data_IF_489838192477
#
_entry.id   IF_489838192477
#
_cell.length_a   1.000
_cell.length_b   1.000
_cell.length_c   1.000
_cell.angle_alpha   90.00
_cell.angle_beta   90.00
_cell.angle_gamma   90.00
#
_symmetry.space_group_name_H-M   'P 1'
#
loop_
_entity.id
_entity.type
_entity.pdbx_description
1 polymer ?
#
# COMPACT_ATOMS: atom_id res chain seq x y z
N UNK A 1 2.38 -26.77 71.73
CA UNK A 1 3.30 -25.33 71.06
C UNK A 1 3.75 -25.54 70.01
N UNK A 2 4.04 -27.20 69.35
CA UNK A 2 4.49 -27.12 67.51
C UNK A 2 3.32 -27.02 66.77
N UNK A 3 2.28 -27.12 67.25
CA UNK A 3 0.67 -26.37 66.17
C UNK A 3 0.65 -25.30 66.04
N UNK A 4 1.10 -24.47 66.91
CA UNK A 4 0.97 -23.05 66.62
C UNK A 4 2.49 -22.38 66.01
N UNK A 5 3.40 -23.12 66.13
CA UNK A 5 4.75 -22.71 65.13
C UNK A 5 4.50 -22.87 63.93
N UNK A 6 3.95 -24.22 63.56
CA UNK A 6 3.45 -24.32 61.77
C UNK A 6 2.42 -23.57 61.44
N UNK A 7 1.02 -23.22 61.97
CA UNK A 7 0.44 -21.93 61.66
C UNK A 7 1.55 -20.69 61.06
N UNK A 8 2.09 -19.83 62.14
CA UNK A 8 2.46 -19.22 61.63
C UNK A 8 3.50 -18.81 60.91
N UNK A 9 4.06 -20.31 60.66
CA UNK A 9 5.44 -20.60 59.53
C UNK A 9 4.47 -20.36 58.18
N UNK A 10 3.18 -20.79 57.92
CA UNK A 10 1.99 -21.08 56.93
C UNK A 10 2.05 -19.66 56.14
N UNK A 11 1.94 -18.49 57.09
CA UNK A 11 0.78 -17.16 57.30
C UNK A 11 2.35 -16.29 56.63
N UNK A 12 3.65 -16.39 57.31
CA UNK A 12 4.70 -15.89 56.40
C UNK A 12 4.94 -16.51 54.90
N UNK A 13 4.59 -17.60 54.41
CA UNK A 13 4.41 -18.08 53.42
C UNK A 13 3.47 -17.30 52.13
N UNK A 14 2.08 -16.94 52.94
CA UNK A 14 1.25 -15.98 51.65
C UNK A 14 1.42 -14.82 51.59
N UNK A 15 2.93 -13.99 52.69
CA UNK A 15 3.21 -12.44 52.56
C UNK A 15 4.44 -12.56 51.55
N UNK A 16 5.04 -13.55 50.87
CA UNK A 16 5.94 -13.41 49.95
C UNK A 16 5.43 -13.75 48.79
N UNK A 17 5.07 -12.87 47.85
CA UNK A 17 5.33 -12.61 46.70
C UNK A 17 5.47 -11.00 46.19
N UNK A 18 6.02 -10.09 47.37
CA UNK A 18 6.20 -8.63 46.82
C UNK A 18 7.11 -8.47 46.52
N UNK A 19 7.96 -8.93 46.62
CA UNK A 19 9.78 -8.61 45.99
C UNK A 19 10.28 -9.56 44.32
N UNK A 20 8.99 -10.22 44.39
CA UNK A 20 8.73 -10.49 42.58
C UNK A 20 8.71 -9.94 41.78
N UNK A 21 8.11 -8.42 41.75
CA UNK A 21 7.65 -7.53 40.96
C UNK A 21 8.64 -6.50 40.76
N UNK A 22 10.31 -6.96 41.25
CA UNK A 22 10.99 -5.87 40.03
C UNK A 22 11.12 -6.28 39.29
N UNK A 23 10.69 -5.15 38.51
CA UNK A 23 10.54 -5.55 36.97
C UNK A 23 11.38 -6.54 36.16
N UNK A 24 10.60 -7.26 36.17
CA UNK A 24 11.07 -8.35 35.06
C UNK A 24 11.61 -7.78 33.43
N UNK A 25 12.65 -6.93 33.86
CA UNK A 25 13.57 -6.75 32.57
C UNK A 25 13.54 -7.54 31.86
N UNK A 26 12.65 -7.85 30.79
CA UNK A 26 12.15 -9.10 29.83
C UNK A 26 13.90 -8.77 29.15
N UNK A 27 14.54 -9.86 29.08
CA UNK A 27 15.52 -9.88 29.02
C UNK A 27 16.08 -9.47 27.53
N UNK A 28 15.06 -8.93 26.16
CA UNK A 28 14.70 -8.48 25.17
C UNK A 28 14.48 -6.66 25.11
N UNK A 29 15.09 -5.97 26.57
CA UNK A 29 15.34 -4.69 26.77
C UNK A 29 13.79 -3.88 26.23
N UNK A 30 12.84 -4.45 25.92
CA UNK A 30 11.62 -3.73 25.26
C UNK A 30 10.28 -3.52 25.94
N UNK A 31 10.07 -2.17 25.81
CA UNK A 31 9.25 -2.08 27.10
C UNK A 31 7.68 -2.98 26.97
N UNK A 32 7.18 -2.81 27.81
CA UNK A 32 5.95 -3.49 27.99
C UNK A 32 4.90 -2.72 27.07
N UNK A 33 5.05 -1.77 26.46
CA UNK A 33 4.42 -1.34 25.51
C UNK A 33 5.01 -1.38 23.96
N UNK A 34 6.50 -0.86 24.16
CA UNK A 34 6.83 -1.85 22.39
C UNK A 34 6.52 -3.08 22.00
N UNK A 35 6.53 -3.95 23.55
CA UNK A 35 5.93 -5.52 23.33
C UNK A 35 4.09 -5.65 22.70
N UNK A 36 3.18 -4.82 23.48
CA UNK A 36 1.71 -3.95 22.98
C UNK A 36 1.93 -3.94 21.92
N UNK A 37 2.41 -2.61 21.21
CA UNK A 37 2.45 -2.36 19.89
C UNK A 37 2.53 -3.41 18.99
N UNK A 38 3.79 -4.60 19.43
CA UNK A 38 4.31 -5.60 18.55
C UNK A 38 2.78 -6.19 18.26
N UNK A 39 2.62 -7.11 19.56
CA UNK A 39 0.89 -7.72 19.56
C UNK A 39 -0.10 -7.25 18.57
N UNK A 40 0.05 -5.79 18.63
CA UNK A 40 -1.65 -5.49 18.11
C UNK A 40 -0.53 -5.43 16.35
N UNK A 41 -0.18 -4.97 15.81
CA UNK A 41 0.80 -4.83 14.64
C UNK A 41 0.65 -6.64 14.47
N UNK A 42 1.24 -7.32 14.71
CA UNK A 42 1.29 -8.63 14.77
C UNK A 42 -0.40 -9.58 14.47
N UNK A 43 -1.48 -8.93 14.92
CA UNK A 43 -3.18 -9.52 15.38
C UNK A 43 -3.45 -7.99 13.43
N UNK A 44 -3.09 -7.37 12.98
CA UNK A 44 -3.18 -6.60 11.90
C UNK A 44 -2.64 -7.39 10.63
N UNK A 45 -1.60 -8.15 10.81
CA UNK A 45 -0.86 -8.63 9.82
C UNK A 45 -1.46 -9.86 9.73
N UNK A 46 -2.13 -10.47 10.79
CA UNK A 46 -2.71 -12.13 10.77
C UNK A 46 -4.31 -11.48 10.29
N UNK A 47 -4.68 -10.96 10.11
CA UNK A 47 -6.18 -10.68 10.10
C UNK A 47 -5.89 -9.92 7.96
N UNK A 48 -4.96 -9.09 7.96
CA UNK A 48 -4.44 -9.24 6.64
C UNK A 48 -4.11 -10.65 5.98
N UNK A 49 -3.40 -11.41 6.30
CA UNK A 49 -3.01 -12.77 5.83
C UNK A 49 -4.11 -13.28 4.24
N UNK A 50 -5.43 -13.89 4.68
CA UNK A 50 -6.57 -14.03 3.59
C UNK A 50 -6.18 -12.99 2.81
N UNK A 51 -6.68 -11.56 2.93
CA UNK A 51 -6.28 -10.29 1.68
C UNK A 51 -5.22 -10.82 1.14
N UNK A 52 -4.12 -10.81 1.53
CA UNK A 52 -2.57 -11.13 1.20
C UNK A 52 -2.58 -12.49 0.03
N UNK A 53 -3.17 -13.22 0.68
CA UNK A 53 -3.27 -14.77 -0.23
C UNK A 53 -4.36 -14.26 -1.11
N UNK A 54 -4.97 -13.66 -1.12
CA UNK A 54 -6.18 -13.33 -2.18
C UNK A 54 -5.61 -12.37 -3.38
N UNK A 55 -4.85 -11.70 -2.92
CA UNK A 55 -3.68 -10.87 -3.77
C UNK A 55 -3.02 -11.75 -4.64
N UNK A 56 -2.05 -12.05 -3.90
CA UNK A 56 -1.36 -13.52 -4.44
C UNK A 56 -1.76 -14.01 -5.43
N UNK A 57 -3.21 -14.69 -5.36
CA UNK A 57 -3.80 -15.45 -6.37
C UNK A 57 -3.90 -15.25 -8.16
N UNK A 58 -4.96 -13.66 -7.23
CA UNK A 58 -5.05 -12.85 -8.45
C UNK A 58 -3.41 -12.40 -9.28
N UNK A 59 -2.58 -12.05 -8.79
CA UNK A 59 -1.15 -11.87 -8.82
C UNK A 59 -0.64 -13.38 -9.93
N UNK A 60 -0.58 -14.54 -9.01
CA UNK A 60 -0.67 -15.34 -9.83
C UNK A 60 -1.08 -15.91 -11.44
N UNK A 61 -2.11 -15.54 -11.36
CA UNK A 61 -3.45 -16.04 -12.74
C UNK A 61 -3.41 -14.64 -13.70
N UNK A 62 -2.68 -13.67 -13.33
CA UNK A 62 -2.88 -12.32 -14.01
C UNK A 62 -1.94 -12.31 -14.47
N UNK A 63 -0.57 -12.24 -13.56
CA UNK A 63 1.35 -11.58 -13.31
C UNK A 63 1.57 -12.09 -15.20
N UNK A 64 1.05 -13.61 -15.27
CA UNK A 64 1.47 -13.66 -16.77
C UNK A 64 0.99 -12.96 -17.59
N UNK A 65 0.00 -12.74 -18.29
CA UNK A 65 -0.86 -12.00 -19.24
C UNK A 65 -0.24 -10.57 -18.94
N UNK A 66 -0.49 -9.46 -17.84
CA UNK A 66 0.48 -8.61 -17.57
C UNK A 66 1.78 -8.34 -18.26
N UNK A 67 2.69 -9.55 -17.87
CA UNK A 67 4.23 -9.01 -17.96
C UNK A 67 4.22 -9.50 -19.33
N UNK A 68 3.69 -10.25 -20.43
CA UNK A 68 3.27 -10.12 -21.62
C UNK A 68 2.66 -8.93 -22.84
N UNK A 69 1.89 -8.53 -21.76
CA UNK A 69 1.29 -6.89 -22.08
C UNK A 69 2.16 -5.85 -22.14
N UNK A 70 3.00 -5.98 -21.08
CA UNK A 70 4.09 -5.19 -21.07
C UNK A 70 5.56 -5.12 -22.19
N UNK A 71 5.77 -6.51 -22.46
CA UNK A 71 6.60 -6.58 -23.01
C UNK A 71 5.86 -6.86 -24.77
N UNK A 72 4.90 -6.94 -24.70
CA UNK A 72 4.26 -6.67 -26.58
C UNK A 72 3.92 -5.07 -27.02
N UNK A 73 2.78 -4.65 -25.95
CA UNK A 73 2.73 -3.54 -25.97
C UNK A 73 3.00 -2.36 -25.35
N UNK A 74 3.91 -2.29 -24.10
CA UNK A 74 4.93 -1.64 -23.07
C UNK A 74 5.85 -0.58 -24.44
N UNK A 75 6.15 -0.81 -25.20
CA UNK A 75 7.28 -0.14 -26.37
C UNK A 75 6.31 0.75 -26.98
N UNK A 76 5.00 0.48 -27.50
CA UNK A 76 3.80 1.18 -28.51
C UNK A 76 3.44 2.06 -27.46
N UNK A 77 3.27 1.94 -25.91
CA UNK A 77 2.12 2.52 -24.81
C UNK A 77 3.30 3.97 -24.52
N UNK A 78 4.84 3.25 -24.09
CA UNK A 78 5.59 4.10 -24.14
C UNK A 78 5.61 5.70 -24.67
N UNK A 79 5.99 4.92 -26.47
CA UNK A 79 5.78 5.91 -27.55
C UNK A 79 4.90 6.87 -28.05
N UNK A 80 3.56 6.09 -27.49
CA UNK A 80 2.94 6.94 -27.26
C UNK A 80 1.98 8.03 -26.61
N UNK A 81 2.39 7.85 -24.79
CA UNK A 81 3.20 8.86 -23.66
C UNK A 81 3.87 9.47 -24.33
N UNK A 82 5.05 9.49 -24.93
CA UNK A 82 6.01 10.29 -25.03
C UNK A 82 5.10 11.13 -26.62
N UNK A 83 4.31 10.65 -27.03
CA UNK A 83 3.27 11.78 -28.36
C UNK A 83 2.42 12.04 -27.44
N UNK A 84 2.01 11.99 -26.68
CA UNK A 84 0.93 12.49 -25.49
C UNK A 84 1.53 13.63 -24.73
N UNK A 85 0.62 14.78 -25.40
CA UNK A 85 1.31 16.61 -25.05
C UNK A 85 0.04 16.58 -23.85
N UNK A 86 0.78 17.79 -23.00
CA UNK A 86 -0.01 17.66 -21.85
C UNK A 86 -1.39 17.81 -21.45
N UNK A 87 -1.93 16.64 -20.77
CA UNK A 87 -3.25 16.12 -20.90
C UNK A 87 -3.93 17.08 -20.11
N UNK A 88 -3.23 17.66 -18.94
CA UNK A 88 -3.77 18.38 -18.01
C UNK A 88 -4.22 19.65 -18.40
N UNK A 89 -3.70 20.02 -19.45
CA UNK A 89 -4.61 21.55 -20.76
C UNK A 89 -6.59 20.80 -20.75
N UNK A 90 -6.47 20.11 -21.14
CA UNK A 90 -7.90 19.42 -21.27
C UNK A 90 -8.51 18.81 -20.18
N UNK A 91 -10.15 18.87 -20.56
CA UNK A 91 -10.72 18.36 -19.68
C UNK A 91 -10.86 17.23 -19.77
N UNK A 92 -11.18 15.91 -18.54
CA UNK A 92 -12.17 14.61 -19.69
C UNK A 92 -12.35 14.26 -20.42
N UNK A 93 -12.39 13.25 -21.37
CA UNK A 93 -13.13 12.94 -22.27
C UNK A 93 -14.90 12.64 -22.35
N UNK A 94 -15.47 13.44 -22.93
CA UNK A 94 -16.85 13.10 -23.29
C UNK A 94 -17.59 12.41 -24.30
N UNK A 95 -18.25 11.38 -23.85
CA UNK A 95 -19.30 10.84 -25.32
C UNK A 95 -20.09 11.22 -26.01
N UNK A 96 -19.77 11.52 -27.15
CA UNK A 96 -21.21 11.72 -27.80
C UNK A 96 -22.10 10.97 -28.57
N UNK A 97 -23.50 11.05 -28.32
CA UNK A 97 -24.62 10.24 -29.32
C UNK A 97 -23.84 9.06 -29.87
N UNK A 98 -22.85 9.72 -31.06
CA UNK A 98 -22.65 8.95 -31.92
C UNK A 98 -21.26 7.83 -31.50
N UNK A 99 -21.21 7.47 -30.54
CA UNK A 99 -20.11 6.99 -30.06
C UNK A 99 -18.69 7.43 -29.90
N UNK A 100 -18.54 8.88 -30.45
CA UNK A 100 -17.35 9.55 -30.58
C UNK A 100 -16.82 10.12 -29.74
N UNK A 101 -15.71 10.59 -29.22
CA UNK A 101 -14.77 11.15 -27.72
C UNK A 101 -14.51 12.48 -28.23
N UNK A 102 -15.10 13.64 -27.26
CA UNK A 102 -14.76 14.95 -27.61
C UNK A 102 -13.41 14.94 -26.96
N UNK A 103 -12.31 15.85 -26.78
CA UNK A 103 -11.31 16.38 -25.56
C UNK A 103 -11.34 18.05 -25.79
N UNK A 104 -11.59 18.45 -24.86
CA UNK A 104 -12.13 20.43 -24.56
C UNK A 104 -10.97 20.63 -23.74
N UNK A 105 -10.01 21.63 -24.45
CA UNK A 105 -8.95 22.47 -23.95
C UNK A 105 -9.48 23.06 -22.88
N UNK A 106 -9.03 23.58 -21.45
CA UNK A 106 -9.49 24.12 -20.38
C UNK A 106 -9.04 25.64 -20.52
N UNK A 107 -7.86 25.59 -21.39
CA UNK A 107 -7.24 27.23 -21.67
C UNK A 107 -7.93 27.70 -23.13
N UNK A 108 -7.98 28.37 -23.61
CA UNK A 108 -8.29 28.96 -24.89
C UNK A 108 -6.84 28.95 -25.62
N UNK A 109 -6.90 28.45 -26.61
CA UNK A 109 -6.18 29.21 -27.65
C UNK A 109 -5.50 30.38 -27.81
N UNK A 110 -4.93 31.33 -27.56
CA UNK A 110 -4.24 32.40 -27.66
C UNK A 110 -4.22 32.62 -29.28
N UNK A 111 -5.00 33.56 -30.02
CA UNK A 111 -5.18 33.27 -31.46
C UNK A 111 -3.38 34.45 -32.29
N UNK A 112 -2.67 34.96 -31.15
CA UNK A 112 -1.79 35.68 -31.40
C UNK A 112 -0.57 35.12 -31.02
N UNK A 113 -0.56 33.55 -30.44
CA UNK A 113 0.56 32.53 -30.47
C UNK A 113 1.22 32.32 -31.49
N UNK A 114 2.90 32.33 -31.89
CA UNK A 114 3.26 31.68 -32.72
C UNK A 114 2.77 30.40 -32.83
N UNK A 115 2.80 30.41 -34.37
CA UNK A 115 2.02 29.06 -34.89
C UNK A 115 2.91 28.10 -34.57
N UNK A 116 2.98 27.16 -33.59
CA UNK A 116 4.20 26.02 -33.02
C UNK A 116 4.04 25.30 -34.39
N UNK A 117 5.85 24.86 -33.87
CA UNK A 117 6.04 24.54 -35.53
C UNK A 117 5.16 22.75 -35.64
N UNK A 118 4.82 22.16 -36.80
CA UNK A 118 3.93 20.86 -36.89
C UNK A 118 4.50 19.88 -35.79
N UNK A 119 4.16 19.13 -34.83
CA UNK A 119 4.40 17.95 -34.53
C UNK A 119 4.96 16.59 -35.81
N UNK A 120 6.25 16.62 -35.56
CA UNK A 120 7.07 15.43 -36.75
C UNK A 120 5.90 14.36 -36.56
N UNK A 121 4.69 14.47 -37.63
CA UNK A 121 3.33 13.32 -37.91
C UNK A 121 4.60 11.95 -38.13
N UNK A 122 5.00 11.36 -37.47
CA UNK A 122 5.85 10.24 -37.37
C UNK A 122 5.05 8.85 -38.09
N UNK A 123 5.29 8.86 -39.12
CA UNK A 123 4.60 8.28 -40.17
C UNK A 123 4.39 6.56 -39.72
N UNK A 124 3.40 6.45 -39.36
CA UNK A 124 2.62 5.02 -38.93
C UNK A 124 2.45 4.17 -39.94
N UNK A 125 3.78 3.46 -40.42
CA UNK A 125 3.65 2.46 -42.01
C UNK A 125 2.76 1.32 -41.14
N UNK A 126 1.57 1.04 -41.88
CA UNK A 126 0.98 0.17 -41.63
C UNK A 126 1.09 -1.10 -42.46
#
# INVERSE_FOLDING_TARGET
>A
MTRFALITAAVLSIASPLSAQEAEQDKSGTSLMERGAQMFMEGIMREMEPAMEDLKGLAETMGPELRRFVEEMGPAFAELMGKIDDLSVYHPPEMLPNGDIILRRKEPLDPDAPDQPPLDDGEIEI
#
